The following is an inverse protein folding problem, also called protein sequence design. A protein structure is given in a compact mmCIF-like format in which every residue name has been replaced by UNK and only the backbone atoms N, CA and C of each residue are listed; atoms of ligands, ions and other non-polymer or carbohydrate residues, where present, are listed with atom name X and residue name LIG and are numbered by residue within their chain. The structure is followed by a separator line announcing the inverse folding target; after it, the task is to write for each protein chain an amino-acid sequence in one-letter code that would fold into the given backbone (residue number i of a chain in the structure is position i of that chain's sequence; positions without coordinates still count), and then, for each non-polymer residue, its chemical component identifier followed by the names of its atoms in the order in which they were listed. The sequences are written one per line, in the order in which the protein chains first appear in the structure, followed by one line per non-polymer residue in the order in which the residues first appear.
data_IF_625111303920
#
_entry.id   IF_625111303920
#
_cell.length_a   1.000
_cell.length_b   1.000
_cell.length_c   1.000
_cell.angle_alpha   90.00
_cell.angle_beta   90.00
_cell.angle_gamma   90.00
#
_symmetry.space_group_name_H-M   'P 1'
#
loop_
_entity.id
_entity.type
_entity.pdbx_description
1 polymer ?
#
# COMPACT_ATOMS: atom_id res chain seq x y z
N UNK A 1 -17.56 15.09 66.42
CA UNK A 1 -17.06 14.55 65.78
C UNK A 1 -16.75 14.08 64.51
N UNK A 2 -17.46 14.36 63.79
CA UNK A 2 -17.71 13.72 62.68
C UNK A 2 -17.74 14.85 61.04
N UNK A 3 -17.08 15.94 61.86
CA UNK A 3 -16.67 17.22 60.03
C UNK A 3 -15.10 16.78 59.62
N UNK A 4 -14.05 16.53 60.78
CA UNK A 4 -12.98 15.70 59.97
C UNK A 4 -13.15 14.54 59.24
N UNK A 5 -13.73 13.58 59.83
CA UNK A 5 -14.08 12.47 58.94
C UNK A 5 -14.71 12.81 57.88
N UNK A 6 -16.14 13.76 57.64
CA UNK A 6 -16.62 13.92 56.18
C UNK A 6 -15.44 14.47 55.77
N UNK A 7 -14.56 15.46 55.91
CA UNK A 7 -13.87 15.76 54.90
C UNK A 7 -12.56 14.89 54.95
N UNK A 8 -11.91 14.04 55.24
CA UNK A 8 -11.20 13.35 55.19
C UNK A 8 -11.97 12.19 54.06
N UNK A 9 -12.90 11.85 53.80
CA UNK A 9 -13.53 10.90 53.02
C UNK A 9 -13.69 11.72 51.81
N UNK A 10 -13.92 13.18 51.73
CA UNK A 10 -14.69 14.00 50.86
C UNK A 10 -12.85 13.84 49.96
N UNK A 11 -11.57 14.17 50.57
CA UNK A 11 -10.44 14.39 49.92
C UNK A 11 -10.14 13.56 49.25
N UNK A 12 -10.47 11.78 50.12
CA UNK A 12 -10.03 10.58 49.56
C UNK A 12 -10.62 9.92 48.21
N UNK A 13 -11.86 10.24 48.27
CA UNK A 13 -12.80 10.26 47.08
C UNK A 13 -12.49 11.24 45.52
N UNK A 14 -12.11 12.15 45.57
CA UNK A 14 -11.76 13.30 45.28
C UNK A 14 -9.85 12.73 44.89
N UNK A 15 -8.70 12.21 45.51
CA UNK A 15 -8.21 11.58 45.25
C UNK A 15 -8.09 10.31 43.83
N UNK A 16 -8.97 9.75 44.24
CA UNK A 16 -9.63 8.43 43.39
C UNK A 16 -10.13 8.73 42.45
N UNK A 17 -10.87 9.80 42.05
CA UNK A 17 -11.58 10.11 40.74
C UNK A 17 -10.46 10.68 39.69
N UNK A 18 -9.11 11.55 40.53
CA UNK A 18 -8.24 12.33 39.97
C UNK A 18 -7.57 10.82 39.36
N UNK A 19 -7.23 9.69 39.58
CA UNK A 19 -6.45 8.64 39.28
C UNK A 19 -7.68 7.63 38.12
N UNK A 20 -8.59 8.35 38.09
CA UNK A 20 -9.02 7.36 37.36
C UNK A 20 -9.07 7.95 35.78
N UNK A 21 -8.30 9.05 35.76
CA UNK A 21 -8.85 10.09 34.48
C UNK A 21 -7.01 9.94 33.49
N UNK A 22 -6.01 9.44 33.83
CA UNK A 22 -4.56 9.61 33.45
C UNK A 22 -4.07 7.86 33.26
N UNK A 23 -5.18 7.06 33.64
CA UNK A 23 -4.23 5.62 33.57
C UNK A 23 -4.68 4.20 32.87
N UNK A 24 -5.72 4.57 31.97
CA UNK A 24 -6.45 3.94 30.85
C UNK A 24 -5.20 3.12 29.88
N UNK A 25 -4.46 2.14 29.84
CA UNK A 25 -3.71 1.98 28.52
C UNK A 25 -4.74 2.36 27.29
N UNK A 26 -5.14 3.33 26.78
CA UNK A 26 -5.88 3.83 25.40
C UNK A 26 -4.96 2.69 24.40
N UNK A 27 -4.91 2.22 23.71
CA UNK A 27 -4.25 1.31 22.76
C UNK A 27 -3.55 2.38 21.91
N UNK A 28 -2.82 2.32 21.77
CA UNK A 28 -1.78 3.08 20.57
C UNK A 28 -2.59 3.38 19.12
N UNK A 29 -2.92 4.94 19.02
CA UNK A 29 -4.03 5.36 18.30
C UNK A 29 -3.64 4.51 17.14
N UNK A 30 -4.35 3.97 16.02
CA UNK A 30 -4.37 3.06 14.59
C UNK A 30 -3.55 3.93 13.90
N UNK A 31 -2.25 3.99 13.63
CA UNK A 31 -1.78 4.60 12.22
C UNK A 31 -1.88 3.85 11.18
N UNK A 32 -2.84 3.83 10.14
CA UNK A 32 -2.70 3.49 8.38
C UNK A 32 -1.42 3.56 7.96
N UNK A 33 -0.85 2.28 7.01
CA UNK A 33 0.37 2.57 6.40
C UNK A 33 -0.17 3.32 5.18
N UNK A 34 0.91 4.29 4.64
CA UNK A 34 0.98 5.57 3.86
C UNK A 34 1.83 5.04 2.25
N UNK A 35 1.64 4.13 1.33
CA UNK A 35 1.90 4.06 0.45
C UNK A 35 1.65 4.58 -1.12
N UNK A 36 2.84 5.23 -1.27
CA UNK A 36 2.43 6.61 -2.30
C UNK A 36 3.42 5.98 -3.38
N UNK A 37 3.36 6.90 -4.70
CA UNK A 37 3.96 6.91 -5.62
C UNK A 37 3.99 5.69 -6.55
N UNK A 38 4.92 5.32 -7.58
CA UNK A 38 4.94 4.08 -8.55
C UNK A 38 5.74 2.97 -7.87
N UNK A 39 4.79 1.69 -7.76
CA UNK A 39 5.57 0.58 -7.23
C UNK A 39 5.95 0.09 -8.58
N UNK A 40 7.51 -0.23 -8.63
CA UNK A 40 8.42 -0.61 -9.50
C UNK A 40 8.89 -2.10 -9.09
N UNK A 41 8.72 -3.47 -9.81
CA UNK A 41 9.41 -4.26 -8.92
C UNK A 41 10.49 -4.49 -10.44
N UNK A 42 11.45 -5.70 -9.69
CA UNK A 42 12.31 -6.27 -10.38
C UNK A 42 12.84 -6.75 -11.46
N UNK A 43 11.22 -7.21 -12.19
CA UNK A 43 11.05 -7.73 -13.40
C UNK A 43 10.62 -7.09 -14.18
N UNK A 44 10.02 -5.92 -14.08
CA UNK A 44 9.39 -5.08 -14.84
C UNK A 44 10.94 -4.15 -14.96
N UNK A 45 12.03 -3.64 -14.14
CA UNK A 45 13.20 -3.38 -14.62
C UNK A 45 13.86 -4.46 -15.08
N UNK A 46 14.02 -5.45 -15.29
CA UNK A 46 14.49 -6.30 -16.10
C UNK A 46 13.76 -6.46 -17.73
N UNK A 47 12.55 -5.87 -17.69
CA UNK A 47 12.07 -5.97 -18.89
C UNK A 47 12.56 -4.72 -20.10
N UNK A 48 13.20 -3.79 -19.03
CA UNK A 48 13.61 -2.22 -20.28
C UNK A 48 14.83 -2.90 -20.92
N UNK A 49 14.90 -2.45 -22.20
CA UNK A 49 15.75 -2.05 -23.15
C UNK A 49 16.18 -0.73 -23.67
N UNK A 50 17.20 -0.61 -23.56
CA UNK A 50 17.60 0.68 -24.57
C UNK A 50 17.23 0.62 -25.71
N UNK A 51 16.39 1.97 -26.57
CA UNK A 51 15.91 1.85 -27.59
C UNK A 51 14.48 1.59 -27.61
N UNK A 52 14.06 1.74 -26.12
CA UNK A 52 12.31 1.49 -26.32
C UNK A 52 11.35 2.46 -26.34
N UNK A 53 10.68 2.92 -27.19
CA UNK A 53 9.70 4.18 -26.71
C UNK A 53 9.37 4.38 -26.15
N UNK A 54 9.32 5.88 -25.36
CA UNK A 54 8.38 6.14 -24.17
C UNK A 54 6.89 5.67 -23.70
N UNK A 55 6.05 5.00 -25.03
CA UNK A 55 5.08 4.42 -24.59
C UNK A 55 5.10 2.98 -24.37
N UNK A 56 6.45 2.42 -24.71
CA UNK A 56 6.93 0.91 -24.26
C UNK A 56 6.78 0.63 -22.57
N UNK A 57 7.92 2.17 -22.49
CA UNK A 57 8.69 2.20 -21.01
C UNK A 57 7.53 2.90 -20.06
N UNK A 58 6.18 3.22 -20.67
CA UNK A 58 4.83 3.62 -19.61
C UNK A 58 4.39 2.38 -20.06
N UNK A 59 3.99 1.56 -21.03
CA UNK A 59 3.52 0.12 -20.13
C UNK A 59 3.90 -0.78 -19.24
N UNK A 60 5.32 -1.27 -19.36
CA UNK A 60 5.79 -1.57 -18.48
C UNK A 60 6.05 -0.90 -17.15
N UNK A 61 6.54 0.10 -17.02
CA UNK A 61 6.69 0.75 -15.76
C UNK A 61 5.77 1.60 -14.75
N UNK A 62 4.26 1.99 -15.83
CA UNK A 62 3.18 2.72 -15.71
C UNK A 62 3.69 3.69 -16.12
N UNK A 63 2.63 4.85 -15.75
CA UNK A 63 2.50 5.96 -16.09
C UNK A 63 3.17 6.81 -15.09
N UNK A 64 4.51 7.87 -15.05
CA UNK A 64 4.98 8.43 -14.17
C UNK A 64 4.38 9.67 -13.64
N UNK A 65 4.42 9.61 -12.02
CA UNK A 65 3.45 10.40 -11.59
C UNK A 65 4.21 11.92 -11.71
N UNK A 66 4.92 12.04 -11.91
CA UNK A 66 5.27 13.48 -12.51
C UNK A 66 6.29 13.33 -13.81
N UNK A 67 5.58 14.48 -14.58
CA UNK A 67 5.77 14.76 -16.19
C UNK A 67 6.33 16.25 -16.19
N UNK A 68 7.77 16.52 -15.70
CA UNK A 68 8.09 17.93 -15.95
C UNK A 68 8.13 18.38 -17.02
N UNK A 69 7.36 19.24 -17.77
CA UNK A 69 6.86 19.55 -18.42
C UNK A 69 8.16 20.73 -19.76
N UNK A 70 9.35 20.66 -18.73
CA UNK A 70 10.85 21.25 -19.05
C UNK A 70 11.43 20.22 -19.39
N UNK A 71 11.46 19.06 -18.75
CA UNK A 71 12.47 17.76 -18.98
C UNK A 71 11.65 16.81 -19.66
N UNK A 72 11.67 16.86 -20.63
CA UNK A 72 10.82 15.53 -21.56
C UNK A 72 12.14 14.29 -21.77
N UNK A 73 12.95 14.78 -21.81
CA UNK A 73 14.24 13.72 -21.76
C UNK A 73 14.30 12.65 -20.48
N UNK A 74 13.63 13.14 -19.74
CA UNK A 74 13.82 12.80 -18.30
C UNK A 74 12.47 12.11 -16.83
N UNK A 75 11.82 11.01 -16.89
CA UNK A 75 10.98 10.68 -16.47
C UNK A 75 11.56 10.23 -14.66
N UNK A 76 11.01 10.80 -13.76
CA UNK A 76 11.38 10.29 -12.40
C UNK A 76 10.08 9.09 -11.32
N UNK A 77 10.36 7.98 -11.27
CA UNK A 77 9.07 7.63 -10.25
C UNK A 77 9.75 7.15 -8.95
N UNK A 78 9.06 8.37 -8.02
CA UNK A 78 9.60 7.65 -6.36
C UNK A 78 8.07 6.96 -6.23
N UNK A 79 8.76 6.50 -5.19
CA UNK A 79 7.78 5.48 -4.02
C UNK A 79 8.38 6.09 -2.49
N UNK A 80 7.12 6.10 -2.10
CA UNK A 80 7.33 5.90 -0.61
C UNK A 80 6.11 5.20 -0.06
N UNK A 81 7.10 4.15 1.21
CA UNK A 81 6.28 3.41 2.07
C UNK A 81 6.48 3.99 3.87
N UNK A 82 5.59 4.68 4.00
CA UNK A 82 5.66 5.07 5.40
C UNK A 82 4.70 4.50 6.13
N UNK A 83 5.25 3.12 6.60
CA UNK A 83 4.16 2.30 7.55
C UNK A 83 3.88 3.02 8.71
N UNK A 84 2.90 2.65 9.21
CA UNK A 84 1.75 3.53 10.60
C UNK A 84 3.04 3.18 11.88
N UNK A 85 4.04 2.00 11.92
CA UNK A 85 4.77 1.48 12.70
C UNK A 85 5.92 1.06 11.93
N UNK A 86 6.99 1.58 12.44
CA UNK A 86 8.72 1.07 11.64
C UNK A 86 9.07 2.33 11.04
N UNK A 87 9.78 1.86 10.07
CA UNK A 87 10.80 2.57 9.25
C UNK A 87 10.31 3.12 7.97
N UNK A 88 10.36 4.40 7.71
CA UNK A 88 10.00 4.68 6.39
C UNK A 88 10.78 4.27 5.24
N UNK A 89 10.27 3.59 4.25
CA UNK A 89 11.06 3.27 3.15
C UNK A 89 10.96 4.16 1.83
N UNK A 90 12.14 4.73 1.41
CA UNK A 90 11.94 5.78 0.14
C UNK A 90 12.58 5.01 -1.07
N UNK A 91 11.95 4.88 -2.42
CA UNK A 91 12.70 4.36 -3.65
C UNK A 91 12.60 5.49 -4.66
N UNK A 92 13.99 5.43 -5.13
CA UNK A 92 14.08 6.30 -6.76
C UNK A 92 14.28 5.73 -7.39
N UNK A 93 13.65 5.98 -8.65
CA UNK A 93 13.92 5.43 -10.13
C UNK A 93 13.43 6.32 -11.11
N UNK A 94 14.79 6.22 -11.82
CA UNK A 94 14.78 7.66 -13.15
C UNK A 94 15.00 6.87 -14.30
N UNK A 95 14.62 7.09 -15.20
CA UNK A 95 14.88 6.96 -16.58
C UNK A 95 14.92 7.94 -17.52
N UNK A 96 15.79 7.62 -18.28
CA UNK A 96 16.36 8.97 -19.52
C UNK A 96 16.13 8.37 -20.83
N UNK A 97 15.68 9.40 -21.56
CA UNK A 97 15.37 9.23 -22.91
C UNK A 97 16.23 10.40 -23.56
N UNK A 98 17.13 9.61 -24.98
CA UNK A 98 17.88 10.51 -26.01
C UNK A 98 16.25 10.70 -26.85
N UNK A 99 16.12 11.97 -27.31
CA UNK A 99 14.64 12.16 -28.00
C UNK A 99 13.64 11.31 -27.69
N UNK A 100 13.27 10.48 -28.46
CA UNK A 100 12.28 9.58 -27.92
C UNK A 100 12.53 8.07 -27.43
N UNK A 101 13.69 8.02 -27.55
CA UNK A 101 14.09 6.13 -27.11
C UNK A 101 14.80 6.50 -25.46
N UNK A 102 14.25 5.13 -24.80
CA UNK A 102 15.01 5.16 -23.68
C UNK A 102 16.73 4.97 -24.22
N UNK A 103 17.47 5.94 -23.52
CA UNK A 103 19.11 5.40 -23.53
C UNK A 103 19.60 5.01 -21.97
N UNK A 104 19.17 5.45 -20.98
CA UNK A 104 19.53 4.58 -19.58
C UNK A 104 18.50 4.83 -18.47
N UNK A 105 18.53 3.71 -17.33
CA UNK A 105 17.79 4.25 -16.21
C UNK A 105 18.85 3.80 -14.80
N UNK A 106 18.55 4.60 -14.02
CA UNK A 106 19.03 4.41 -12.83
C UNK A 106 18.28 4.27 -11.70
N UNK A 107 18.49 4.01 -10.29
CA UNK A 107 17.45 4.05 -9.00
C UNK A 107 18.20 2.96 -7.83
N UNK A 108 17.59 2.34 -6.88
CA UNK A 108 17.49 2.29 -6.38
C UNK A 108 17.21 1.01 -6.27
N UNK A 109 17.94 -0.13 -5.49
CA UNK A 109 17.39 -1.83 -5.65
C UNK A 109 15.76 -2.06 -5.85
N UNK A 110 15.10 -2.70 -6.94
CA UNK A 110 13.67 -2.51 -6.65
C UNK A 110 13.26 -4.23 -5.97
N UNK A 111 11.74 -4.17 -5.51
CA UNK A 111 11.63 -5.29 -5.26
C UNK A 111 11.06 -6.66 -5.60
N UNK A 112 10.97 -7.76 -5.79
CA UNK A 112 10.96 -8.65 -6.62
C UNK A 112 9.41 -9.08 -6.69
N UNK A 113 8.24 -8.53 -5.80
CA UNK A 113 6.89 -8.62 -5.55
C UNK A 113 6.38 -7.30 -5.80
N UNK A 114 5.06 -7.23 -6.44
CA UNK A 114 3.95 -6.25 -6.00
C UNK A 114 3.22 -6.27 -4.44
N UNK A 115 2.71 -4.59 -3.82
CA UNK A 115 2.67 -4.72 -2.65
C UNK A 115 1.47 -5.74 -2.26
N UNK A 116 0.70 -5.99 -3.53
CA UNK A 116 -0.45 -6.91 -3.23
C UNK A 116 -0.38 -8.34 -2.72
N UNK A 117 0.86 -8.44 -3.22
CA UNK A 117 1.80 -9.71 -2.96
C UNK A 117 1.79 -10.21 -1.91
N UNK A 118 2.22 -8.82 -1.26
CA UNK A 118 2.70 -8.86 0.08
C UNK A 118 2.55 -7.67 1.09
N UNK A 119 2.19 -7.23 2.07
CA UNK A 119 2.01 -6.53 3.11
C UNK A 119 3.57 -6.37 3.38
N UNK A 120 4.05 -5.43 3.08
CA UNK A 120 5.43 -4.79 3.23
C UNK A 120 4.77 -3.59 4.43
N UNK A 121 4.60 -4.16 5.28
CA UNK A 121 4.16 -3.41 6.69
C UNK A 121 5.41 -2.77 7.53
N UNK A 122 6.15 -2.83 6.90
CA UNK A 122 7.70 -2.67 7.28
C UNK A 122 8.36 -3.53 8.84
N UNK A 123 7.77 -4.36 9.46
CA UNK A 123 7.76 -4.94 10.38
C UNK A 123 8.65 -6.29 10.06
N UNK A 124 9.76 -6.69 10.61
CA UNK A 124 10.91 -7.94 10.60
C UNK A 124 9.69 -9.07 11.27
N UNK A 125 9.92 -10.15 10.12
CA UNK A 125 9.84 -11.49 10.84
C UNK A 125 9.44 -11.90 12.42
N UNK A 126 10.55 -11.19 12.56
CA UNK A 126 10.27 -11.32 14.42
C UNK A 126 9.06 -10.34 15.16
N UNK A 127 8.83 -9.30 14.97
CA UNK A 127 8.08 -8.65 15.02
C UNK A 127 6.56 -9.26 14.56
N UNK A 128 6.12 -10.42 13.96
CA UNK A 128 4.94 -10.79 13.36
C UNK A 128 4.56 -12.01 14.40
N UNK A 129 5.38 -12.43 15.49
CA UNK A 129 5.62 -13.71 15.89
C UNK A 129 4.71 -13.49 17.15
N UNK A 130 4.75 -12.19 17.33
CA UNK A 130 3.74 -11.56 18.62
C UNK A 130 2.33 -11.72 18.54
N UNK A 131 1.66 -11.40 16.90
CA UNK A 131 0.49 -11.01 16.74
C UNK A 131 -0.19 -12.24 15.91
N UNK A 132 0.08 -13.15 15.61
CA UNK A 132 -0.17 -14.24 15.22
C UNK A 132 -1.53 -15.67 16.06
N UNK A 133 -2.49 -14.64 16.64
CA UNK A 133 -3.56 -15.23 17.55
C UNK A 133 -4.57 -14.35 16.84
N UNK A 134 -5.39 -14.50 15.64
CA UNK A 134 -6.50 -14.50 15.08
C UNK A 134 -6.88 -15.59 14.14
N UNK A 135 -8.25 -15.94 13.97
CA UNK A 135 -7.92 -16.99 12.95
C UNK A 135 -8.72 -16.69 11.92
N UNK A 136 -8.11 -17.43 10.77
CA UNK A 136 -8.40 -17.15 9.23
C UNK A 136 -10.24 -16.81 8.54
N UNK A 137 -9.56 -16.01 7.94
CA UNK A 137 -10.89 -15.23 6.81
C UNK A 137 -10.20 -15.70 5.31
N UNK A 138 -10.41 -17.03 4.69
CA UNK A 138 -10.43 -17.20 3.33
C UNK A 138 -10.04 -16.73 2.26
N UNK A 139 -8.89 -16.84 1.50
CA UNK A 139 -8.50 -15.95 0.46
C UNK A 139 -9.09 -17.48 -0.54
N UNK A 140 -10.04 -16.97 -1.46
CA UNK A 140 -10.34 -17.95 -2.44
C UNK A 140 -9.12 -18.58 -3.15
N UNK A 141 -9.20 -19.46 -3.70
CA UNK A 141 -8.12 -20.08 -4.15
C UNK A 141 -8.07 -20.13 -5.58
N UNK A 142 -7.56 -19.38 -6.25
CA UNK A 142 -7.60 -19.47 -7.63
C UNK A 142 -7.24 -20.26 -8.26
N UNK A 143 -7.95 -21.15 -9.08
CA UNK A 143 -7.90 -22.37 -9.83
C UNK A 143 -6.50 -21.90 -11.40
N UNK A 144 -5.91 -22.93 -11.26
CA UNK A 144 -4.50 -22.72 -12.18
C UNK A 144 -4.58 -22.82 -13.70
N UNK A 145 -5.84 -22.98 -14.32
CA UNK A 145 -6.11 -23.65 -15.71
C UNK A 145 -7.01 -21.75 -16.18
N UNK A 146 -6.37 -20.59 -16.00
CA UNK A 146 -7.21 -19.63 -16.88
C UNK A 146 -6.08 -19.21 -18.14
N UNK A 147 -6.29 -20.00 -19.09
CA UNK A 147 -6.08 -20.07 -20.67
C UNK A 147 -6.22 -18.57 -21.06
N UNK A 148 -5.59 -17.32 -20.77
CA UNK A 148 -5.75 -16.25 -21.45
C UNK A 148 -5.77 -15.91 -23.43
N UNK A 149 -7.32 -16.25 -23.10
CA UNK A 149 -7.58 -15.75 -24.99
C UNK A 149 -7.55 -14.41 -25.11
N UNK A 150 -6.98 -13.91 -26.43
CA UNK A 150 -6.80 -12.36 -26.40
C UNK A 150 -8.15 -11.66 -26.50
N UNK A 151 -8.75 -10.62 -25.68
CA UNK A 151 -10.08 -9.78 -26.03
C UNK A 151 -9.79 -9.34 -27.47
N UNK A 152 -11.42 -9.72 -28.28
CA UNK A 152 -11.03 -8.72 -29.45
C UNK A 152 -12.06 -7.77 -29.28
N UNK A 153 -11.44 -6.40 -29.68
CA UNK A 153 -12.36 -5.15 -29.08
C UNK A 153 -13.63 -5.51 -30.05
N UNK A 154 -14.55 -5.67 -30.22
CA UNK A 154 -15.74 -5.31 -30.80
C UNK A 154 -16.72 -6.01 -30.33
N UNK A 155 -17.45 -5.68 -29.42
CA UNK A 155 -19.07 -5.60 -28.87
C UNK A 155 -19.03 -4.54 -27.55
N UNK A 156 -20.04 -3.43 -28.03
CA UNK A 156 -20.22 -2.61 -26.45
C UNK A 156 -21.60 -3.41 -26.22
N UNK A 157 -21.83 -4.05 -25.05
CA UNK A 157 -22.86 -4.30 -24.30
C UNK A 157 -22.79 -3.44 -23.00
N UNK A 158 -24.20 -2.82 -22.79
CA UNK A 158 -24.27 -2.27 -21.57
C UNK A 158 -24.89 -3.07 -20.78
N UNK A 159 -24.99 -2.98 -18.90
CA UNK A 159 -24.55 -3.95 -18.07
C UNK A 159 -26.53 -3.55 -17.80
N UNK A 160 -27.13 -4.11 -17.46
CA UNK A 160 -28.04 -3.86 -16.56
C UNK A 160 -29.84 -4.73 -17.42
N UNK A 161 -29.71 -5.97 -16.97
CA UNK A 161 -31.44 -6.85 -16.85
C UNK A 161 -31.33 -7.80 -16.19
N UNK A 162 -31.08 -7.95 -14.81
CA UNK A 162 -31.59 -9.37 -14.14
C UNK A 162 -33.03 -9.51 -13.97
N UNK A 163 -33.56 -10.14 -14.96
CA UNK A 163 -35.19 -11.00 -14.34
C UNK A 163 -35.39 -12.45 -14.28
N UNK A 164 -35.94 -13.29 -13.23
CA UNK A 164 -35.84 -14.50 -13.10
C UNK A 164 -37.34 -14.80 -13.69
N UNK A 165 -36.65 -15.83 -14.39
CA UNK A 165 -37.96 -16.85 -15.16
C UNK A 165 -38.54 -17.39 -13.98
N UNK A 166 -39.74 -17.78 -14.19
CA UNK A 166 -40.67 -18.96 -13.56
C UNK A 166 -40.57 -20.40 -14.28
N UNK A 167 -40.79 -21.42 -13.01
CA UNK A 167 -40.55 -22.75 -13.55
C UNK A 167 -42.01 -23.31 -14.65
N UNK A 168 -42.16 -23.81 -15.96
CA UNK A 168 -42.57 -24.92 -16.39
C UNK A 168 -41.95 -26.39 -16.00
#
# INVERSE_FOLDING_TARGET
MFPRLRAALALGVAAAALSACGTTNWGFPYRADVQQGNWITSEQVAQLRKGMTRDQVRYILGTPTLQDAFRSNRWDYPYLNKPGYGKTQERKFTVWFDGDLLDHWAGDPQPDRQPFQKADTGMTPADKAHDAKKPDQGIPTQNPNVRLEPVNPGASAVPGQNTPQPLR
#
